data_IF_454294011414
#
_entry.id   IF_454294011414
#
_cell.length_a   1.000
_cell.length_b   1.000
_cell.length_c   1.000
_cell.angle_alpha   90.00
_cell.angle_beta   90.00
_cell.angle_gamma   90.00
#
_symmetry.space_group_name_H-M   'P 1'
#
loop_
_entity.id
_entity.type
_entity.pdbx_description
1 polymer ?
#
# COMPACT_ATOMS: atom_id res chain seq x y z
N UNK A 1 -11.92 -1.13 -3.09
CA UNK A 1 -11.30 -1.03 -4.22
C UNK A 1 -12.58 -0.50 -5.16
N UNK A 2 -12.27 0.40 -6.49
CA UNK A 2 -12.80 1.20 -7.29
C UNK A 2 -12.61 1.19 -9.04
N UNK A 3 -13.14 0.24 -9.48
CA UNK A 3 -12.43 0.46 -10.75
C UNK A 3 -12.68 2.19 -11.56
N UNK A 4 -12.03 2.49 -12.25
CA UNK A 4 -12.24 3.22 -13.44
C UNK A 4 -13.23 2.59 -14.38
N UNK A 5 -12.85 1.96 -15.12
CA UNK A 5 -13.34 1.27 -16.21
C UNK A 5 -13.90 -0.39 -15.83
N UNK A 6 -14.66 -0.83 -16.87
CA UNK A 6 -15.09 -2.35 -16.62
C UNK A 6 -14.16 -3.19 -15.89
N UNK A 7 -12.94 -3.39 -16.42
CA UNK A 7 -12.29 -3.77 -15.75
C UNK A 7 -10.60 -2.99 -15.11
N UNK A 8 -9.95 -3.12 -14.24
CA UNK A 8 -9.14 -2.96 -13.90
C UNK A 8 -7.01 -3.14 -13.98
N UNK A 9 -6.56 -1.93 -14.04
CA UNK A 9 -5.03 -2.28 -13.91
C UNK A 9 -4.52 -2.32 -12.26
N UNK A 10 -5.38 -1.76 -11.18
CA UNK A 10 -5.28 -2.37 -10.19
C UNK A 10 -5.91 -3.57 -9.46
N UNK A 11 -4.65 -4.17 -9.01
CA UNK A 11 -5.43 -5.53 -7.99
C UNK A 11 -4.50 -5.24 -6.53
N UNK A 12 -5.42 -6.30 -6.17
CA UNK A 12 -4.48 -6.86 -4.56
C UNK A 12 -4.96 -8.61 -4.88
N UNK A 13 -3.85 -9.04 -4.03
CA UNK A 13 -3.54 -10.94 -4.08
C UNK A 13 -2.74 -10.71 -2.64
N UNK A 14 -3.91 -11.90 -1.52
CA UNK A 14 -3.25 -12.23 -0.96
C UNK A 14 -3.22 -13.85 -0.27
N UNK A 15 -2.12 -14.04 0.62
CA UNK A 15 -2.51 -15.84 0.69
C UNK A 15 -1.95 -15.92 2.45
N UNK A 16 -2.50 -16.84 3.05
CA UNK A 16 -1.81 -17.06 4.29
C UNK A 16 -0.97 -18.31 4.03
N UNK A 17 0.24 -18.03 4.49
CA UNK A 17 1.68 -18.44 4.71
C UNK A 17 1.09 -19.71 5.99
N UNK A 18 2.44 -20.25 6.09
CA UNK A 18 2.88 -21.42 7.02
C UNK A 18 3.15 -20.47 8.57
N UNK A 19 3.23 -21.00 9.68
CA UNK A 19 3.34 -20.36 10.90
C UNK A 19 2.99 -18.93 11.34
N UNK A 20 1.45 -18.40 10.59
CA UNK A 20 0.90 -17.55 11.18
C UNK A 20 0.70 -16.54 10.63
N UNK A 21 1.55 -16.88 9.50
CA UNK A 21 2.17 -15.50 8.76
C UNK A 21 1.02 -15.13 7.01
N UNK A 22 0.51 -13.99 7.17
CA UNK A 22 -0.30 -13.65 6.08
C UNK A 22 0.83 -12.83 5.08
N UNK A 23 0.69 -12.99 3.84
CA UNK A 23 1.35 -11.85 2.85
C UNK A 23 0.03 -10.90 1.76
N UNK A 24 -0.07 -10.20 1.40
CA UNK A 24 -0.73 -9.00 1.35
C UNK A 24 0.28 -8.22 -0.24
N UNK A 25 -0.06 -8.21 -1.88
CA UNK A 25 0.34 -6.83 -1.87
C UNK A 25 -1.00 -6.16 -2.40
N UNK A 26 -1.11 -5.02 -2.47
CA UNK A 26 -1.89 -4.01 -3.44
C UNK A 26 -0.62 -3.44 -4.84
N UNK A 27 -1.50 -3.25 -5.79
CA UNK A 27 -0.75 -2.99 -6.42
C UNK A 27 -1.82 -2.34 -8.05
N UNK A 28 -0.81 -1.76 -8.75
CA UNK A 28 -1.40 -0.39 -9.79
C UNK A 28 -0.60 -1.48 -11.24
N UNK A 29 -0.55 -1.59 -12.18
CA UNK A 29 -0.36 -1.91 -13.01
C UNK A 29 0.12 -0.64 -14.14
N UNK A 30 0.77 -1.48 -14.89
CA UNK A 30 0.86 -0.11 -16.22
C UNK A 30 -0.33 -0.14 -16.85
N UNK A 31 -1.06 0.77 -17.24
CA UNK A 31 -2.33 1.02 -18.11
C UNK A 31 -3.76 0.66 -17.11
N UNK A 32 -4.71 1.90 -17.42
CA UNK A 32 -6.23 1.14 -17.00
C UNK A 32 -6.77 0.56 -17.88
N UNK A 33 -7.99 -0.29 -17.93
CA UNK A 33 -9.19 -0.85 -18.36
C UNK A 33 -7.98 -2.03 -19.21
N UNK A 34 -9.01 -2.32 -20.49
CA UNK A 34 -7.93 -3.84 -20.56
C UNK A 34 -6.90 -3.49 -21.35
N UNK A 35 -6.06 -2.86 -21.64
CA UNK A 35 -4.68 -3.03 -21.21
C UNK A 35 -3.77 -3.63 -19.55
N UNK A 36 -4.39 -2.25 -19.29
CA UNK A 36 -4.33 -2.39 -17.14
C UNK A 36 -4.69 -4.00 -17.10
N UNK A 37 -6.12 -4.38 -17.18
CA UNK A 37 -6.19 -5.70 -16.74
C UNK A 37 -5.16 -6.68 -17.63
N UNK A 38 -4.82 -6.92 -18.35
CA UNK A 38 -3.58 -8.22 -19.02
C UNK A 38 -2.60 -7.91 -18.30
N UNK A 39 -2.10 -6.45 -18.11
CA UNK A 39 -0.68 -6.05 -17.44
C UNK A 39 -0.76 -6.70 -16.04
N UNK A 40 -2.06 -6.93 -15.49
CA UNK A 40 -2.48 -7.37 -13.75
C UNK A 40 -2.38 -8.82 -13.87
N UNK A 41 -2.98 -9.41 -14.99
CA UNK A 41 -2.76 -10.97 -15.06
C UNK A 41 -1.38 -11.48 -15.28
N UNK A 42 -0.49 -10.59 -15.91
CA UNK A 42 0.76 -10.92 -16.20
C UNK A 42 1.46 -10.75 -14.91
N UNK A 43 1.22 -9.96 -14.18
CA UNK A 43 2.18 -9.24 -12.93
C UNK A 43 1.80 -10.49 -12.18
N UNK A 44 0.50 -10.56 -11.96
CA UNK A 44 -0.59 -12.00 -10.81
C UNK A 44 0.44 -12.90 -10.87
N UNK A 45 0.66 -13.92 -12.46
CA UNK A 45 1.11 -14.70 -12.97
C UNK A 45 3.06 -15.02 -12.37
N UNK A 46 3.51 -13.54 -12.59
CA UNK A 46 4.69 -13.66 -12.35
C UNK A 46 4.97 -13.54 -10.75
N UNK A 47 4.20 -13.12 -9.96
CA UNK A 47 4.48 -12.74 -8.28
C UNK A 47 3.87 -14.35 -7.64
N UNK A 48 2.64 -14.87 -8.44
CA UNK A 48 2.74 -16.13 -7.58
C UNK A 48 3.72 -17.02 -8.24
N UNK A 49 4.54 -17.61 -8.99
CA UNK A 49 5.77 -17.91 -9.38
C UNK A 49 6.72 -17.54 -8.64
N UNK A 50 6.70 -16.38 -8.28
CA UNK A 50 8.28 -16.23 -7.52
C UNK A 50 7.95 -16.88 -6.09
N UNK A 51 6.46 -16.82 -5.34
CA UNK A 51 6.22 -17.33 -4.47
C UNK A 51 5.63 -18.18 -4.19
N UNK A 52 4.90 -19.14 -5.30
CA UNK A 52 4.43 -20.51 -5.29
C UNK A 52 6.17 -21.58 -5.70
N UNK A 53 6.55 -21.03 -7.15
CA UNK A 53 7.48 -22.07 -6.99
C UNK A 53 8.96 -21.91 -6.97
N UNK A 54 9.17 -20.72 -6.45
CA UNK A 54 10.48 -20.18 -5.80
C UNK A 54 10.39 -20.38 -4.64
N UNK A 55 9.27 -20.27 -3.55
CA UNK A 55 9.07 -20.80 -2.62
C UNK A 55 9.83 -19.64 -1.46
N UNK A 56 9.61 -17.97 -2.34
CA UNK A 56 9.96 -17.20 -1.62
C UNK A 56 9.47 -16.29 -0.59
N UNK A 57 9.79 -15.90 0.48
CA UNK A 57 8.92 -15.25 1.93
C UNK A 57 9.13 -13.65 1.75
N UNK A 58 10.15 -13.43 1.68
CA UNK A 58 10.58 -12.27 2.43
C UNK A 58 9.86 -11.61 1.19
N UNK A 59 9.60 -10.17 1.54
CA UNK A 59 9.14 -9.10 0.15
C UNK A 59 9.58 -8.64 -0.67
N UNK A 60 11.35 -7.93 -0.20
CA UNK A 60 12.18 -7.50 -1.02
C UNK A 60 12.48 -8.61 -2.20
N UNK A 61 12.97 -9.75 -1.90
CA UNK A 61 13.07 -11.16 -2.53
C UNK A 61 12.27 -11.63 -3.60
N UNK A 62 10.81 -11.56 -2.97
CA UNK A 62 9.73 -11.69 -3.95
C UNK A 62 9.51 -10.62 -5.08
N UNK A 63 9.97 -9.25 -4.39
CA UNK A 63 9.24 -8.17 -5.49
C UNK A 63 11.21 -8.19 -7.00
N UNK A 64 11.96 -8.41 -6.12
CA UNK A 64 13.25 -8.66 -7.41
C UNK A 64 13.05 -10.28 -8.18
N UNK A 65 12.32 -11.03 -7.79
CA UNK A 65 12.19 -12.46 -8.54
C UNK A 65 11.42 -11.77 -9.74
N UNK A 66 10.12 -11.31 -8.68
CA UNK A 66 8.73 -11.21 -10.09
C UNK A 66 9.52 -10.02 -11.00
N UNK A 67 10.15 -8.62 -10.48
CA UNK A 67 10.87 -7.79 -11.74
C UNK A 67 11.27 -8.89 -12.58
N UNK A 68 12.43 -9.25 -12.60
CA UNK A 68 13.02 -9.85 -13.15
C UNK A 68 12.37 -11.04 -14.67
N UNK A 69 11.42 -11.67 -13.89
CA UNK A 69 10.04 -12.65 -14.96
C UNK A 69 9.27 -11.56 -15.51
N UNK A 70 8.48 -10.59 -14.90
CA UNK A 70 8.38 -9.25 -16.18
C UNK A 70 8.78 -8.97 -17.12
N UNK A 71 10.82 -8.61 -16.57
CA UNK A 71 11.05 -7.89 -17.78
C UNK A 71 11.37 -9.46 -18.79
N UNK A 72 11.55 -10.33 -18.09
CA UNK A 72 11.85 -11.44 -19.17
C UNK A 72 10.94 -11.55 -20.12
N UNK A 73 9.51 -11.59 -19.24
CA UNK A 73 8.00 -11.89 -20.38
C UNK A 73 7.85 -10.75 -21.25
N UNK A 74 8.31 -9.43 -20.86
CA UNK A 74 7.96 -8.31 -22.36
C UNK A 74 9.19 -7.87 -23.02
N UNK A 75 10.47 -8.60 -22.37
CA UNK A 75 11.32 -8.48 -23.76
C UNK A 75 11.58 -9.77 -24.45
N UNK A 76 10.95 -10.25 -24.55
CA UNK A 76 10.43 -11.36 -26.06
C UNK A 76 9.53 -11.07 -26.76
N UNK A 77 9.04 -9.98 -26.69
CA UNK A 77 8.07 -9.48 -27.58
C UNK A 77 8.55 -8.78 -28.68
N UNK A 78 10.09 -8.93 -28.94
CA UNK A 78 10.91 -8.03 -30.62
C UNK A 78 10.31 -6.59 -30.19
N UNK A 79 10.20 -5.85 -29.56
CA UNK A 79 10.34 -4.48 -29.19
C UNK A 79 11.96 -3.52 -29.01
N UNK A 80 12.57 -3.18 -29.54
CA UNK A 80 13.65 -2.67 -29.65
C UNK A 80 14.49 -1.91 -27.82
N UNK A 81 12.91 -1.51 -27.29
CA UNK A 81 13.38 -0.90 -25.90
C UNK A 81 12.82 -1.53 -24.66
N UNK A 82 12.15 -2.57 -25.31
CA UNK A 82 11.52 -3.85 -24.01
C UNK A 82 10.89 -2.87 -23.06
N UNK A 83 9.46 -3.34 -23.15
CA UNK A 83 8.45 -2.28 -22.85
C UNK A 83 8.72 -1.96 -21.00
N UNK A 84 8.31 -0.32 -20.70
CA UNK A 84 8.54 -0.35 -19.86
C UNK A 84 8.10 -0.35 -18.46
N UNK A 85 6.95 -1.49 -19.12
CA UNK A 85 5.58 -1.74 -18.15
C UNK A 85 6.01 -2.82 -16.94
N UNK A 86 5.17 -2.77 -16.09
CA UNK A 86 5.54 -3.76 -14.61
C UNK A 86 3.92 -3.02 -13.86
N UNK A 87 4.50 -2.55 -12.67
CA UNK A 87 3.29 -1.95 -11.33
C UNK A 87 4.47 -1.03 -10.29
N UNK A 88 3.47 -0.80 -9.73
CA UNK A 88 3.29 0.20 -8.74
C UNK A 88 2.69 -0.61 -7.28
N UNK A 89 3.91 -1.02 -6.59
CA UNK A 89 2.86 -1.48 -4.95
C UNK A 89 3.69 -1.30 -4.07
N UNK A 90 3.06 -2.50 -3.15
CA UNK A 90 3.58 -2.08 -1.45
C UNK A 90 2.82 -3.76 -1.54
N UNK A 91 3.78 -4.66 -0.71
CA UNK A 91 4.12 -5.93 -0.54
C UNK A 91 4.58 -6.26 1.01
N UNK A 92 3.35 -6.84 1.80
CA UNK A 92 3.53 -6.98 3.25
C UNK A 92 3.44 -8.31 3.47
N UNK A 93 4.21 -8.48 4.44
CA UNK A 93 4.15 -9.82 5.30
C UNK A 93 4.08 -9.86 6.49
N UNK A 94 2.39 -10.27 7.26
CA UNK A 94 2.27 -10.32 8.55
C UNK A 94 3.22 -11.56 9.35
N UNK A 95 3.68 -11.28 10.09
CA UNK A 95 3.76 -12.21 10.93
C UNK A 95 3.37 -11.94 12.97
N UNK A 96 1.99 -12.80 12.77
CA UNK A 96 1.16 -12.28 13.49
C UNK A 96 1.43 -12.79 14.90
N UNK A 97 2.38 -14.02 14.84
CA UNK A 97 2.91 -14.36 16.26
C UNK A 97 4.01 -14.04 16.69
N UNK A 98 4.75 -13.18 15.93
CA UNK A 98 6.00 -12.31 16.72
C UNK A 98 5.38 -10.42 16.88
N UNK A 99 3.82 -10.37 16.05
CA UNK A 99 3.57 -8.91 15.72
C UNK A 99 4.51 -8.40 14.84
N UNK A 100 4.72 -8.53 13.88
CA UNK A 100 6.24 -7.94 12.82
C UNK A 100 5.45 -7.74 11.62
N UNK A 101 5.74 -6.72 11.00
CA UNK A 101 5.43 -6.78 9.62
C UNK A 101 6.74 -6.23 8.65
N UNK A 102 7.07 -7.24 7.26
CA UNK A 102 7.94 -6.97 6.51
C UNK A 102 7.46 -6.17 5.61
N UNK A 103 8.13 -5.45 4.81
CA UNK A 103 7.51 -4.63 3.48
C UNK A 103 8.36 -4.28 2.77
N UNK A 104 7.97 -4.41 1.40
CA UNK A 104 8.66 -4.19 0.20
C UNK A 104 7.97 -3.40 -0.05
N UNK A 105 8.60 -2.23 -1.19
CA UNK A 105 7.53 -1.56 -2.15
C UNK A 105 7.93 -0.60 -3.11
N UNK A 106 7.53 -0.65 -4.06
CA UNK A 106 7.35 0.23 -5.21
C UNK A 106 6.53 0.96 -5.57
N UNK A 107 7.08 2.35 -5.92
CA UNK A 107 6.20 3.58 -6.14
C UNK A 107 5.34 4.06 -4.48
N UNK A 108 4.56 3.09 -4.44
CA UNK A 108 3.28 3.38 -3.42
C UNK A 108 3.65 3.21 -2.33
N UNK A 109 3.76 4.12 -1.45
CA UNK A 109 3.96 4.08 0.07
C UNK A 109 2.96 3.10 0.76
N UNK A 110 3.57 2.47 2.27
CA UNK A 110 2.76 1.93 2.92
C UNK A 110 2.85 2.59 4.19
N UNK A 111 1.38 2.90 4.45
CA UNK A 111 0.71 4.03 5.85
C UNK A 111 0.55 3.13 7.33
N UNK A 112 1.12 3.36 8.42
CA UNK A 112 0.91 2.47 9.46
C UNK A 112 0.64 3.57 10.98
N UNK A 113 -0.94 3.70 10.59
CA UNK A 113 -1.34 4.56 11.94
C UNK A 113 -1.70 3.78 13.44
N UNK A 114 -0.92 4.28 14.15
CA UNK A 114 -1.07 3.65 15.74
C UNK A 114 -2.60 4.53 16.53
N UNK A 115 -2.85 3.93 16.72
CA UNK A 115 -4.49 4.56 17.04
C UNK A 115 -4.40 4.63 18.61
N UNK A 116 -3.04 4.23 19.64
CA UNK A 116 -3.27 4.25 21.22
C UNK A 116 -4.19 3.55 21.78
N UNK A 117 -4.16 2.90 22.89
CA UNK A 117 -4.94 2.02 24.17
C UNK A 117 -5.52 3.57 24.46
N UNK A 118 -7.15 4.00 24.13
CA UNK A 118 -6.94 5.42 24.72
C UNK A 118 -7.09 5.04 26.32
N UNK A 119 -7.56 3.72 26.78
CA UNK A 119 -7.44 3.61 28.02
C UNK A 119 -6.57 3.38 29.42
N UNK A 120 -5.42 3.20 28.42
CA UNK A 120 -4.40 3.08 29.25
C UNK A 120 -3.95 4.38 29.74
N UNK A 121 -4.05 5.30 28.99
CA UNK A 121 -3.16 6.36 28.79
C UNK A 121 -3.97 7.20 30.04
N UNK A 122 -5.32 7.36 30.07
CA UNK A 122 -5.96 7.85 31.33
C UNK A 122 -5.92 7.49 32.60
N UNK A 123 -5.44 6.07 32.36
CA UNK A 123 -5.33 5.56 34.39
C UNK A 123 -4.40 5.56 34.54
N UNK A 124 -2.91 5.99 33.98
CA UNK A 124 -1.91 5.70 34.27
C UNK A 124 -1.50 7.22 34.84
N UNK A 125 -2.29 8.29 34.48
CA UNK A 125 -2.22 9.80 34.27
C UNK A 125 -2.90 10.57 36.07
N UNK A 126 -3.36 9.49 36.58
CA UNK A 126 -3.73 9.53 38.11
C UNK A 126 -2.84 9.14 38.89
N UNK A 127 -1.86 8.33 38.70
CA UNK A 127 -0.73 7.98 39.36
C UNK A 127 1.08 8.66 39.76
N UNK A 128 1.02 9.39 39.02
CA UNK A 128 2.36 10.18 38.59
C UNK A 128 2.60 11.61 38.37
N UNK A 129 2.27 12.22 39.66
CA UNK A 129 2.82 13.76 39.99
C UNK A 129 3.42 13.70 40.72
N UNK A 130 4.68 13.43 40.05
CA UNK A 130 6.15 13.32 40.89
C UNK A 130 7.68 12.75 39.94
N UNK A 131 7.75 12.72 39.03
CA UNK A 131 8.98 12.85 38.26
C UNK A 131 8.56 13.15 36.80
N UNK A 132 9.55 14.28 36.36
CA UNK A 132 9.59 14.86 34.80
C UNK A 132 10.06 13.94 33.87
N UNK A 133 9.24 13.21 33.43
CA UNK A 133 9.50 12.83 32.01
C UNK A 133 8.22 12.56 30.92
N UNK A 134 8.70 14.14 30.54
CA UNK A 134 7.25 14.20 29.31
C UNK A 134 7.62 13.44 27.85
N UNK A 135 7.29 12.72 27.52
CA UNK A 135 7.21 11.56 26.63
C UNK A 135 6.42 12.48 25.20
N UNK A 136 6.80 13.10 24.76
CA UNK A 136 6.51 13.81 24.04
C UNK A 136 5.47 13.33 22.87
N UNK A 137 5.89 12.21 22.83
CA UNK A 137 5.22 11.52 21.96
C UNK A 137 4.02 10.71 22.00
N UNK A 138 3.40 10.65 23.57
CA UNK A 138 2.04 10.36 24.25
C UNK A 138 0.93 11.74 23.99
N UNK A 139 1.46 12.75 23.30
CA UNK A 139 0.52 14.04 23.06
C UNK A 139 0.05 14.67 22.02
N UNK A 140 0.59 13.25 20.64
CA UNK A 140 -0.37 13.70 19.23
C UNK A 140 -0.94 11.99 18.76
N UNK A 141 -2.45 12.49 19.18
CA UNK A 141 -3.33 11.62 18.48
C UNK A 141 -3.46 10.92 17.22
N UNK A 142 -3.07 9.78 17.49
CA UNK A 142 -2.75 8.93 16.34
C UNK A 142 -1.21 9.19 15.03
N UNK A 143 -0.22 8.82 15.35
CA UNK A 143 0.72 8.90 14.71
C UNK A 143 0.83 7.83 13.80
N UNK A 144 1.45 8.64 12.42
CA UNK A 144 0.98 7.80 10.76
C UNK A 144 2.82 7.74 11.20
N UNK A 145 3.14 6.35 11.06
CA UNK A 145 4.24 5.84 10.22
C UNK A 145 4.26 5.62 9.10
N UNK A 146 4.97 6.51 7.54
CA UNK A 146 5.52 6.14 6.47
C UNK A 146 6.75 5.29 5.98
N UNK A 147 6.36 4.31 5.53
CA UNK A 147 7.12 3.80 4.95
C UNK A 147 7.42 3.97 3.23
N UNK A 148 8.43 4.82 3.18
CA UNK A 148 8.86 5.56 2.04
C UNK A 148 9.08 4.33 0.95
N UNK A 149 8.71 3.72 -0.13
CA UNK A 149 8.63 3.54 -1.29
C UNK A 149 9.69 3.47 -1.65
N UNK A 150 10.91 2.20 -2.73
CA UNK A 150 12.02 2.63 -3.42
C UNK A 150 11.19 3.40 -5.33
N UNK A 151 11.94 4.58 -4.91
CA UNK A 151 11.49 5.17 -6.49
C UNK A 151 12.08 4.63 -7.82
N UNK A 152 10.94 3.59 -8.16
CA UNK A 152 11.26 2.49 -9.36
C UNK A 152 9.78 1.41 -8.80
N UNK A 153 9.60 0.97 -10.31
CA UNK A 153 8.60 -0.06 -10.64
C UNK A 153 8.89 -1.44 -10.49
N UNK A 154 8.25 -2.31 -10.41
CA UNK A 154 8.29 -3.47 -10.22
C UNK A 154 8.58 -3.73 -12.05
N UNK A 155 9.17 -3.76 -12.33
CA UNK A 155 9.48 -3.59 -14.48
C UNK A 155 10.67 -3.24 -14.30
N UNK A 156 10.59 -3.02 -15.89
CA UNK A 156 12.13 -2.35 -16.64
C UNK A 156 12.28 -0.62 -16.26
N UNK A 157 13.31 -0.77 -15.76
CA UNK A 157 13.88 0.94 -15.06
C UNK A 157 15.00 1.43 -15.16
N UNK A 158 15.48 2.33 -15.00
CA UNK A 158 17.07 2.38 -14.90
C UNK A 158 17.99 1.83 -13.84
N UNK A 159 17.09 1.68 -12.80
CA UNK A 159 17.62 1.00 -11.56
C UNK A 159 17.06 -0.41 -10.96
N UNK A 160 16.67 -0.86 -12.26
CA UNK A 160 16.43 -2.31 -12.21
C UNK A 160 17.43 -3.48 -11.94
N UNK A 161 18.32 -2.74 -11.75
CA UNK A 161 19.59 -3.67 -11.19
C UNK A 161 19.70 -3.41 -9.39
N UNK A 162 19.27 -2.17 -9.00
CA UNK A 162 18.84 -2.21 -7.72
C UNK A 162 17.94 -3.08 -6.90
N UNK A 163 18.51 -3.68 -6.08
CA UNK A 163 17.52 -4.84 -5.43
C UNK A 163 16.27 -3.67 -4.60
N UNK A 164 14.97 -4.68 -4.59
CA UNK A 164 14.08 -3.73 -3.34
C UNK A 164 14.63 -3.55 -2.02
N UNK A 165 14.00 -2.11 -1.32
CA UNK A 165 14.83 -1.98 -0.17
C UNK A 165 13.80 -2.82 0.74
N UNK A 166 13.65 -4.07 1.79
CA UNK A 166 13.54 -4.07 2.89
C UNK A 166 13.03 -3.61 4.20
N UNK A 167 12.02 -3.39 4.92
CA UNK A 167 11.56 -2.75 6.03
C UNK A 167 11.00 -3.92 7.17
N UNK A 168 11.40 -3.51 8.39
CA UNK A 168 10.76 -4.69 9.11
C UNK A 168 10.45 -3.51 10.42
N UNK A 169 8.74 -3.89 10.54
CA UNK A 169 8.26 -2.80 11.70
C UNK A 169 7.71 -3.46 12.86
N UNK A 170 7.78 -3.33 13.76
CA UNK A 170 7.37 -4.14 15.49
C UNK A 170 6.00 -3.22 14.99
N UNK A 171 4.88 -4.26 15.29
CA UNK A 171 3.17 -3.82 15.24
C UNK A 171 2.85 -3.60 16.87
N UNK A 172 1.81 -2.77 16.88
CA UNK A 172 1.15 -2.65 18.21
C UNK A 172 -0.33 -3.15 18.26
N UNK A 173 -0.90 -3.64 19.09
CA UNK A 173 -2.28 -3.68 19.26
C UNK A 173 -2.97 -2.31 18.94
N UNK A 174 -3.86 -2.34 18.07
CA UNK A 174 -4.49 -1.66 17.52
C UNK A 174 -3.99 -0.51 16.10
N UNK A 175 -2.85 -1.52 16.27
CA UNK A 175 -2.16 -0.38 14.97
C UNK A 175 -2.92 -0.63 13.46
N UNK A 176 -2.85 0.14 12.11
CA UNK A 176 -3.99 0.22 10.97
C UNK A 176 -3.11 0.20 10.26
N UNK A 177 -2.95 -0.55 9.11
CA UNK A 177 -2.02 -0.90 8.57
C UNK A 177 -2.90 0.11 7.22
N UNK A 178 -2.02 0.53 6.12
CA UNK A 178 -2.99 0.68 4.94
C UNK A 178 -1.93 0.69 4.05
N UNK A 179 -2.51 0.46 2.72
CA UNK A 179 -1.87 0.08 1.39
C UNK A 179 -2.46 0.51 0.37
N UNK A 180 -2.30 1.48 -0.70
CA UNK A 180 -2.89 1.93 -1.55
C UNK A 180 -2.30 1.89 -2.83
N UNK A 181 -3.18 2.34 -3.87
CA UNK A 181 -2.78 3.06 -5.35
C UNK A 181 -2.88 4.49 -5.58
N UNK A 182 -2.39 5.29 -6.46
CA UNK A 182 -2.75 6.99 -6.46
C UNK A 182 -3.71 7.28 -7.04
N UNK A 183 -4.22 6.47 -7.20
CA UNK A 183 -5.67 6.97 -7.83
C UNK A 183 -6.85 7.78 -7.10
N UNK A 184 -6.97 7.59 -5.67
CA UNK A 184 -7.37 8.38 -4.41
C UNK A 184 -7.36 9.66 -4.57
N UNK A 185 -5.36 10.07 -4.26
CA UNK A 185 -4.62 11.49 -4.30
C UNK A 185 -4.85 12.02 -5.62
N UNK A 186 -4.45 11.14 -6.69
CA UNK A 186 -4.54 11.83 -7.70
C UNK A 186 -5.93 12.26 -8.69
N UNK A 187 -7.28 11.82 -8.46
CA UNK A 187 -8.40 12.16 -8.10
C UNK A 187 -8.20 14.01 -8.38
N UNK A 188 -8.67 14.76 -9.42
CA UNK A 188 -9.14 15.65 -9.65
C UNK A 188 -10.35 16.10 -8.72
N UNK A 189 -10.49 17.13 -8.07
CA UNK A 189 -11.88 17.34 -7.68
C UNK A 189 -12.11 18.88 -6.90
N UNK A 190 -12.98 19.28 -5.92
CA UNK A 190 -13.07 20.02 -4.93
C UNK A 190 -13.61 21.65 -5.63
N UNK A 191 -13.57 22.58 -5.01
CA UNK A 191 -14.28 23.76 -5.97
C UNK A 191 -12.98 24.48 -7.08
N UNK A 192 -11.53 23.72 -6.60
CA UNK A 192 -10.72 24.44 -7.72
C UNK A 192 -9.98 23.64 -8.69
N UNK A 193 -10.72 22.26 -8.59
CA UNK A 193 -10.21 21.21 -9.42
C UNK A 193 -9.07 20.47 -9.93
N UNK A 194 -8.57 20.47 -8.37
CA UNK A 194 -7.03 20.10 -7.62
C UNK A 194 -6.95 18.62 -7.49
N UNK A 195 -5.91 18.16 -7.57
CA UNK A 195 -5.69 16.73 -7.27
C UNK A 195 -5.75 16.85 -5.52
N UNK A 196 -6.61 15.47 -5.11
CA UNK A 196 -6.88 15.32 -3.69
C UNK A 196 -5.52 15.35 -3.15
N UNK A 197 -4.36 14.52 -3.08
CA UNK A 197 -3.21 14.72 -2.70
C UNK A 197 -3.11 13.96 -1.41
N UNK A 198 -1.88 13.09 -1.63
CA UNK A 198 -1.30 12.33 -0.39
C UNK A 198 -1.45 12.23 0.78
N UNK A 199 -1.33 13.72 0.78
CA UNK A 199 -1.20 14.17 2.59
C UNK A 199 -2.64 14.46 2.77
N UNK A 200 -3.69 14.98 2.49
CA UNK A 200 -5.39 14.89 2.44
C UNK A 200 -5.49 13.59 2.70
N UNK A 201 -5.25 12.83 1.65
CA UNK A 201 -5.46 11.46 2.00
C UNK A 201 -4.76 10.77 3.31
N UNK A 202 -3.58 10.70 3.52
CA UNK A 202 -3.21 10.18 4.70
C UNK A 202 -3.85 10.89 6.24
N UNK A 203 -3.99 12.60 6.25
CA UNK A 203 -4.77 12.85 7.74
C UNK A 203 -6.09 12.69 7.59
N UNK A 204 -6.77 12.13 6.28
CA UNK A 204 -8.29 11.31 6.28
C UNK A 204 -8.22 10.21 6.76
N UNK A 205 -7.11 9.31 6.26
CA UNK A 205 -6.87 7.99 7.21
C UNK A 205 -6.71 7.81 8.52
N UNK A 206 -5.62 8.94 8.92
CA UNK A 206 -5.61 9.31 10.68
C UNK A 206 -6.77 9.62 11.16
N UNK A 207 -7.35 10.70 11.04
CA UNK A 207 -8.68 10.70 11.45
C UNK A 207 -9.75 9.52 11.76
N UNK A 208 -9.69 8.58 10.78
CA UNK A 208 -10.68 7.55 10.52
C UNK A 208 -10.38 5.98 11.27
N UNK A 209 -8.87 6.21 11.28
CA UNK A 209 -8.19 4.57 12.38
C UNK A 209 -8.75 4.07 13.30
N UNK A 210 -9.57 4.74 14.18
CA UNK A 210 -10.50 4.25 15.25
C UNK A 210 -11.61 3.77 14.82
N UNK A 211 -11.88 3.95 14.02
CA UNK A 211 -13.30 3.48 13.65
C UNK A 211 -13.30 2.32 12.42
N UNK A 212 -14.19 1.17 13.34
CA UNK A 212 -14.35 0.12 12.18
C UNK A 212 -14.13 -0.10 11.17
N UNK A 213 -13.86 -1.34 9.92
CA UNK A 213 -13.58 -0.79 8.65
C UNK A 213 -14.47 -0.65 7.77
N UNK A 214 -15.59 -1.28 8.13
CA UNK A 214 -16.78 -0.85 7.35
C UNK A 214 -17.49 1.01 7.48
N UNK A 215 -17.40 1.51 8.55
CA UNK A 215 -17.45 2.80 8.47
C UNK A 215 -15.86 3.78 8.01
N UNK A 216 -14.94 2.86 7.72
CA UNK A 216 -13.99 3.64 7.27
C UNK A 216 -14.25 3.77 5.80
N UNK A 217 -14.29 2.43 4.91
CA UNK A 217 -14.63 2.29 3.72
C UNK A 217 -15.87 3.16 3.36
N UNK A 218 -17.20 3.35 4.19
CA UNK A 218 -18.18 4.10 3.96
C UNK A 218 -18.18 5.76 3.90
N UNK A 219 -16.81 6.08 4.56
CA UNK A 219 -16.32 7.62 4.48
C UNK A 219 -15.03 7.75 3.98
N UNK A 220 -14.44 6.66 3.33
CA UNK A 220 -13.53 7.16 2.12
C UNK A 220 -14.00 7.09 0.70
N UNK A 221 -15.41 6.75 0.39
CA UNK A 221 -16.42 6.05 -0.79
C UNK A 221 -17.04 7.67 -0.68
N UNK A 222 -17.28 7.62 -0.04
CA UNK A 222 -17.84 9.01 0.47
C UNK A 222 -17.33 10.21 0.02
N UNK A 223 -15.98 10.32 1.30
CA UNK A 223 -15.23 11.75 0.66
C UNK A 223 -14.53 11.72 -0.88
N UNK A 224 -14.14 10.48 -1.62
CA UNK A 224 -14.24 10.25 -3.10
C UNK A 224 -14.59 11.20 -3.82
N UNK A 225 -16.38 10.39 -3.64
CA UNK A 225 -17.26 10.79 -4.15
C UNK A 225 -17.80 12.60 -4.72
N UNK A 226 -17.62 12.90 -2.95
CA UNK A 226 -17.40 14.67 -2.78
C UNK A 226 -16.83 15.41 -3.16
N UNK A 227 -15.45 14.82 -3.22
CA UNK A 227 -14.36 15.53 -4.17
C UNK A 227 -14.29 15.31 -5.52
N UNK A 228 -14.29 14.61 -6.13
CA UNK A 228 -14.73 14.22 -7.39
C UNK A 228 -16.00 14.90 -8.04
N UNK A 229 -17.10 15.44 -7.89
CA UNK A 229 -18.45 15.77 -7.96
C UNK A 229 -18.49 15.06 -9.22
N UNK A 230 -18.75 15.82 -10.51
CA UNK A 230 -19.38 15.70 -11.41
C UNK A 230 -17.99 15.29 -12.33
N UNK A 231 -16.95 15.22 -12.16
CA UNK A 231 -15.65 15.06 -12.81
C UNK A 231 -15.81 13.68 -13.34
N UNK A 232 -14.56 13.31 -14.19
CA UNK A 232 -14.54 11.64 -14.72
C UNK A 232 -13.39 10.80 -13.51
N UNK A 233 -13.35 10.03 -13.17
CA UNK A 233 -12.47 9.22 -12.40
C UNK A 233 -11.26 8.99 -12.36
N UNK A 234 -9.68 9.86 -12.77
CA UNK A 234 -8.39 9.44 -13.32
C UNK A 234 -8.07 8.05 -13.50
N UNK A 235 -8.26 7.15 -12.52
CA UNK A 235 -7.15 6.05 -12.60
C UNK A 235 -8.42 5.15 -11.74
N UNK A 236 -7.90 3.70 -11.84
CA UNK A 236 -8.50 2.87 -10.57
C UNK A 236 -7.90 3.42 -9.04
N UNK A 237 -9.30 2.84 -7.89
CA UNK A 237 -8.78 3.14 -7.02
C UNK A 237 -8.65 2.06 -5.88
N UNK A 238 -7.90 1.60 -4.76
CA UNK A 238 -7.32 0.52 -4.18
C UNK A 238 -7.03 1.46 -3.24
N UNK A 239 -7.58 1.20 -1.55
CA UNK A 239 -7.12 0.87 -0.49
C UNK A 239 -7.68 -0.04 0.13
N UNK A 240 -6.51 -1.05 1.41
CA UNK A 240 -6.16 -2.07 1.90
C UNK A 240 -6.11 -1.57 3.20
#
# INVERSE_FOLDING_TARGET
FKPKDVVSGDFYWGAKLKDEKFTLITADSTGHGVPGAIMSILNISCLNEAINADKLIQPADILNATRKKIINHLSNDGSKDGGKDGMDCSLCLYDFKNMKLFIAAANNPVWIVRTGDRRKEIGNRDQEIGNKYIDTYSLIPNHCIEIKPDKMPVGKHDKDQIPFTEHEVQLQKGDVVYTLTDGFPDQFGGEKGKKFMSKNLRELLVSIAHKPMHEQKDLLEKTFVDWKKDLEQVDDVTII
#
